data_IF_566466284527
#
_entry.id   IF_566466284527
#
_cell.length_a   1.000
_cell.length_b   1.000
_cell.length_c   1.000
_cell.angle_alpha   90.00
_cell.angle_beta   90.00
_cell.angle_gamma   90.00
#
_symmetry.space_group_name_H-M   'P 1'
#
loop_
_entity.id
_entity.type
_entity.pdbx_description
1 polymer ?
#
# COMPACT_ATOMS: atom_id res chain seq x y z
N UNK A 1 -6.30 30.17 1.84
CA UNK A 1 -7.46 28.95 1.64
C UNK A 1 -7.07 28.05 1.00
N UNK A 2 -6.90 27.71 -0.40
CA UNK A 2 -6.38 27.10 -2.07
C UNK A 2 -5.43 25.95 -1.52
N UNK A 3 -3.99 26.56 -1.21
CA UNK A 3 -3.12 25.77 -0.97
C UNK A 3 -3.45 24.62 -0.34
N UNK A 4 -4.11 24.56 0.92
CA UNK A 4 -4.11 23.31 2.11
C UNK A 4 -5.55 22.53 1.10
N UNK A 5 -6.27 22.92 0.76
CA UNK A 5 -6.81 21.83 -0.06
C UNK A 5 -6.52 21.36 -1.27
N UNK A 6 -5.81 21.75 -2.46
CA UNK A 6 -4.64 21.45 -3.30
C UNK A 6 -3.97 20.09 -2.39
N UNK A 7 -3.24 20.22 -1.86
CA UNK A 7 -2.26 19.42 -1.13
C UNK A 7 -3.09 18.10 -0.60
N UNK A 8 -3.99 18.57 0.28
CA UNK A 8 -5.29 17.32 0.66
C UNK A 8 -5.52 16.79 -0.56
N UNK A 9 -6.19 17.35 -2.07
CA UNK A 9 -7.05 16.49 -2.82
C UNK A 9 -5.64 15.52 -3.52
N UNK A 10 -4.63 16.25 -3.78
CA UNK A 10 -3.38 15.45 -4.54
C UNK A 10 -3.02 14.13 -3.46
N UNK A 11 -3.39 14.01 -2.09
CA UNK A 11 -2.85 13.12 -1.01
C UNK A 11 -4.16 12.16 -1.24
N UNK A 12 -5.22 12.35 -1.22
CA UNK A 12 -6.57 11.34 -1.36
C UNK A 12 -6.31 10.49 -3.18
N UNK A 13 -6.12 11.66 -3.84
CA UNK A 13 -6.62 10.89 -5.60
C UNK A 13 -4.96 9.71 -5.55
N UNK A 14 -3.97 10.68 -5.25
CA UNK A 14 -2.63 9.32 -4.78
C UNK A 14 -3.30 7.87 -4.36
N UNK A 15 -3.41 8.09 -3.31
CA UNK A 15 -4.34 6.92 -2.43
C UNK A 15 -4.89 6.24 -3.23
N UNK A 16 -6.40 6.75 -3.85
CA UNK A 16 -6.85 6.24 -4.55
C UNK A 16 -6.50 5.30 -5.84
N UNK A 17 -5.69 6.53 -6.50
CA UNK A 17 -4.85 5.53 -8.12
C UNK A 17 -4.14 4.26 -7.59
N UNK A 18 -3.62 4.50 -6.45
CA UNK A 18 -2.64 3.35 -5.92
C UNK A 18 -3.56 1.81 -5.69
N UNK A 19 -4.98 2.28 -5.23
CA UNK A 19 -5.79 1.44 -5.02
C UNK A 19 -6.12 0.61 -5.96
N UNK A 20 -6.67 1.27 -6.83
CA UNK A 20 -7.62 0.91 -8.05
C UNK A 20 -6.28 0.23 -9.22
N UNK A 21 -4.75 0.72 -9.06
CA UNK A 21 -3.87 0.09 -9.80
C UNK A 21 -4.13 -1.47 -9.14
N UNK A 22 -3.54 -1.53 -7.64
CA UNK A 22 -3.25 -2.62 -7.04
C UNK A 22 -4.62 -3.61 -7.48
N UNK A 23 -5.86 -3.31 -7.09
CA UNK A 23 -6.95 -3.82 -7.70
C UNK A 23 -6.94 -4.23 -9.62
N UNK A 24 -6.69 -4.06 -10.14
CA UNK A 24 -6.09 -4.05 -11.24
C UNK A 24 -5.00 -4.97 -11.44
N UNK A 25 -4.09 -5.02 -10.62
CA UNK A 25 -3.25 -6.13 -10.95
C UNK A 25 -3.36 -7.35 -10.38
N UNK A 26 -3.95 -6.97 -9.63
CA UNK A 26 -4.86 -8.22 -8.49
C UNK A 26 -5.84 -9.25 -9.43
N UNK A 27 -6.69 -8.18 -10.15
CA UNK A 27 -7.49 -9.28 -11.29
C UNK A 27 -6.82 -9.80 -12.53
N UNK A 28 -6.00 -9.19 -12.96
CA UNK A 28 -5.33 -9.57 -14.22
C UNK A 28 -4.13 -10.59 -13.79
N UNK A 29 -3.50 -10.84 -12.51
CA UNK A 29 -2.48 -11.36 -12.44
C UNK A 29 -3.22 -12.80 -11.57
N UNK A 30 -4.27 -12.62 -10.75
CA UNK A 30 -4.99 -13.72 -9.80
C UNK A 30 -6.33 -14.25 -10.16
N UNK A 31 -6.95 -15.55 -9.90
CA UNK A 31 -7.94 -15.92 -9.75
C UNK A 31 -8.62 -14.91 -8.41
N UNK A 32 -10.11 -15.25 -8.55
CA UNK A 32 -11.15 -14.24 -7.27
C UNK A 32 -10.74 -14.12 -6.01
N UNK A 33 -10.10 -15.57 -5.42
CA UNK A 33 -9.51 -15.66 -4.02
C UNK A 33 -8.48 -15.07 -3.79
N UNK A 34 -7.52 -14.83 -4.45
CA UNK A 34 -6.67 -13.87 -3.93
C UNK A 34 -7.33 -12.59 -4.26
N UNK A 35 -7.69 -12.19 -4.84
CA UNK A 35 -8.58 -10.93 -4.57
C UNK A 35 -9.58 -10.47 -3.26
N UNK A 36 -10.24 -11.65 -2.64
CA UNK A 36 -11.13 -11.23 -1.40
C UNK A 36 -9.73 -11.37 -0.71
N UNK A 37 -8.72 -11.94 -0.62
CA UNK A 37 -7.60 -11.88 0.58
C UNK A 37 -6.83 -10.48 0.78
N UNK A 38 -6.75 -9.85 -0.33
CA UNK A 38 -5.98 -8.43 -0.35
C UNK A 38 -7.24 -7.47 -0.06
N UNK A 39 -8.22 -7.53 -0.55
CA UNK A 39 -9.12 -6.29 -0.40
C UNK A 39 -9.31 -6.75 1.30
N UNK A 40 -9.36 -8.16 1.96
CA UNK A 40 -9.78 -8.57 3.39
C UNK A 40 -8.27 -7.63 4.07
N UNK A 41 -7.08 -8.26 3.67
CA UNK A 41 -5.77 -7.38 4.52
C UNK A 41 -5.76 -6.16 4.28
N UNK A 42 -6.16 -5.15 3.21
CA UNK A 42 -5.98 -4.14 3.19
C UNK A 42 -6.86 -3.60 3.76
N UNK A 43 -8.41 -3.92 4.00
CA UNK A 43 -9.00 -3.98 4.98
C UNK A 43 -8.99 -3.22 6.27
N UNK A 44 -8.43 -4.69 6.91
CA UNK A 44 -7.87 -4.92 8.11
C UNK A 44 -6.40 -3.82 8.76
N UNK A 45 -5.73 -3.48 7.35
CA UNK A 45 -4.31 -2.85 7.75
C UNK A 45 -4.94 -1.26 7.85
N UNK A 46 -5.84 -0.95 7.02
CA UNK A 46 -6.64 0.31 7.33
C UNK A 46 -7.47 0.47 8.41
N UNK A 47 -7.96 -0.55 9.43
CA UNK A 47 -8.89 -0.47 10.78
C UNK A 47 -7.97 -0.32 11.41
N UNK A 48 -6.62 -1.92 11.41
CA UNK A 48 -5.04 -1.30 12.56
C UNK A 48 -5.15 0.06 12.44
N UNK A 49 -4.63 0.73 11.33
CA UNK A 49 -4.67 1.98 11.35
C UNK A 49 -5.07 3.13 11.82
N UNK A 50 -6.04 3.03 12.11
CA UNK A 50 -7.21 3.96 12.46
C UNK A 50 -7.50 3.76 13.66
N UNK A 51 -7.06 2.59 14.68
CA UNK A 51 -7.08 2.60 16.08
C UNK A 51 -6.02 2.78 16.66
N UNK A 52 -4.71 2.93 15.56
CA UNK A 52 -3.27 3.30 15.93
C UNK A 52 -3.25 4.94 16.10
N UNK A 53 -4.04 5.12 14.68
CA UNK A 53 -4.29 6.97 14.82
C UNK A 53 -4.71 7.46 16.21
N UNK A 54 -5.36 7.35 16.91
CA UNK A 54 -5.74 8.11 18.20
C UNK A 54 -4.67 8.17 19.45
N UNK A 55 -4.35 6.78 19.45
CA UNK A 55 -3.10 6.37 20.30
C UNK A 55 -1.65 6.92 19.88
N UNK A 56 -1.64 7.03 18.78
CA UNK A 56 -0.70 8.85 18.50
C UNK A 56 -0.81 9.79 18.59
N UNK A 57 -2.15 10.31 18.62
CA UNK A 57 -2.50 11.62 18.96
C UNK A 57 -2.10 12.14 20.19
N UNK A 58 -3.01 11.16 21.12
CA UNK A 58 -2.54 11.04 22.74
C UNK A 58 -0.82 11.08 23.23
N UNK A 59 0.07 11.00 22.77
CA UNK A 59 1.72 11.07 23.01
C UNK A 59 1.76 12.45 22.76
N UNK A 60 1.52 13.37 22.01
CA UNK A 60 1.65 14.72 22.10
C UNK A 60 1.38 15.53 20.69
N UNK A 61 1.91 16.94 20.91
CA UNK A 61 1.34 17.68 19.37
C UNK A 61 2.22 17.32 18.37
N UNK A 62 3.75 17.11 18.60
CA UNK A 62 4.28 17.30 17.33
C UNK A 62 4.60 15.73 17.07
N UNK A 63 4.83 14.82 17.78
CA UNK A 63 4.86 13.36 17.55
C UNK A 63 3.93 12.54 16.26
N UNK A 64 2.57 12.70 16.41
CA UNK A 64 1.71 12.44 15.71
C UNK A 64 2.39 12.70 14.02
N UNK A 65 2.44 14.45 13.61
CA UNK A 65 2.69 14.39 12.62
C UNK A 65 4.32 13.79 11.77
N UNK A 66 5.07 13.97 12.68
CA UNK A 66 6.23 13.32 12.37
C UNK A 66 6.09 11.88 11.95
N UNK A 67 5.28 11.03 12.58
CA UNK A 67 4.82 9.33 12.86
C UNK A 67 4.47 9.40 11.61
N UNK A 68 3.00 9.95 11.47
CA UNK A 68 2.17 9.76 10.07
C UNK A 68 3.05 10.27 8.99
N UNK A 69 3.59 11.05 8.88
CA UNK A 69 4.19 11.52 7.80
C UNK A 69 5.64 10.76 7.49
N UNK A 70 6.64 10.32 8.63
CA UNK A 70 7.53 8.79 8.47
C UNK A 70 6.33 7.73 7.91
N UNK A 71 5.80 7.29 8.39
CA UNK A 71 4.79 5.69 8.32
C UNK A 71 4.51 5.80 6.34
N UNK A 72 4.29 7.10 5.96
CA UNK A 72 3.67 7.27 4.58
C UNK A 72 5.39 7.89 3.77
N UNK A 73 6.20 8.34 4.29
CA UNK A 73 7.14 8.26 3.58
C UNK A 73 7.87 6.60 3.19
N UNK A 74 7.88 6.14 4.19
CA UNK A 74 8.27 4.70 4.32
C UNK A 74 7.52 3.88 3.60
N UNK A 75 6.34 4.11 4.12
CA UNK A 75 5.17 3.45 2.64
C UNK A 75 5.25 3.54 1.29
N UNK A 76 5.63 4.82 1.01
CA UNK A 76 6.04 5.11 -0.47
C UNK A 76 7.87 4.89 -1.08
N UNK A 77 8.11 5.00 -0.04
CA UNK A 77 9.75 4.28 -0.32
C UNK A 77 9.73 2.79 -0.54
N UNK A 78 8.79 2.48 0.04
CA UNK A 78 8.75 0.80 0.21
C UNK A 78 7.43 0.51 -1.27
N UNK A 79 6.81 1.47 -1.65
CA UNK A 79 5.92 1.08 -2.92
C UNK A 79 7.37 1.42 -4.30
N UNK A 80 8.17 2.21 -3.87
CA UNK A 80 9.63 2.75 -4.71
C UNK A 80 10.46 1.51 -5.35
N UNK A 81 10.35 1.03 -3.58
CA UNK A 81 11.72 -0.08 -3.59
C UNK A 81 10.96 -1.16 -3.96
N UNK A 82 9.61 -1.44 -4.43
CA UNK A 82 8.67 -2.30 -4.71
C UNK A 82 9.60 -1.80 -6.29
N UNK A 83 10.11 -3.03 -6.76
CA UNK A 83 10.25 -2.05 -8.51
C UNK A 83 9.23 -2.16 -9.21
N UNK A 84 9.55 -1.29 -9.81
CA UNK A 84 8.25 -1.26 -11.12
C UNK A 84 8.53 -2.52 -11.60
N UNK A 85 7.00 -3.32 -11.44
CA UNK A 85 6.54 -4.44 -12.47
C UNK A 85 6.17 -3.76 -13.43
N UNK A 86 6.97 -3.42 -14.22
CA UNK A 86 6.72 -2.84 -15.44
C UNK A 86 8.18 -3.67 -16.55
N UNK A 87 8.35 -4.76 -16.19
CA UNK A 87 9.43 -5.76 -17.03
C UNK A 87 9.94 -7.25 -16.60
N UNK A 88 8.71 -7.81 -16.26
CA UNK A 88 9.00 -9.20 -15.69
C UNK A 88 8.01 -10.27 -16.65
N UNK A 89 8.25 -10.91 -17.58
CA UNK A 89 7.23 -11.89 -18.05
C UNK A 89 6.39 -12.64 -16.76
N UNK A 90 4.87 -12.26 -17.49
CA UNK A 90 3.82 -12.97 -16.83
C UNK A 90 4.10 -13.98 -15.85
N UNK A 91 4.35 -14.41 -15.25
CA UNK A 91 4.25 -16.40 -14.63
C UNK A 91 2.39 -16.17 -14.19
N UNK A 92 2.35 -17.73 -15.68
CA UNK A 92 0.57 -17.86 -15.99
C UNK A 92 0.37 -18.90 -14.94
N UNK A 93 0.94 -19.02 -13.82
CA UNK A 93 0.62 -19.90 -12.70
C UNK A 93 1.35 -19.85 -11.28
N UNK A 94 0.54 -20.28 -10.71
CA UNK A 94 0.27 -19.59 -8.95
C UNK A 94 2.33 -20.37 -8.52
N UNK A 95 2.34 -21.14 -9.31
CA UNK A 95 3.87 -21.71 -8.97
C UNK A 95 5.08 -21.52 -8.94
N UNK A 96 5.00 -20.32 -10.38
CA UNK A 96 6.09 -19.62 -10.59
C UNK A 96 6.42 -18.18 -9.58
N UNK A 97 5.30 -17.79 -8.31
CA UNK A 97 5.98 -16.69 -7.64
C UNK A 97 6.57 -17.69 -6.13
N UNK A 98 5.66 -18.60 -6.51
CA UNK A 98 6.28 -19.48 -5.08
C UNK A 98 8.01 -19.94 -4.84
N UNK A 99 8.53 -19.72 -6.41
CA UNK A 99 10.15 -19.74 -6.19
C UNK A 99 10.62 -19.01 -6.81
N UNK A 100 9.85 -17.65 -6.98
CA UNK A 100 10.77 -16.67 -6.68
C UNK A 100 10.62 -16.02 -5.47
N UNK A 101 9.72 -15.95 -4.63
CA UNK A 101 9.92 -15.84 -3.20
C UNK A 101 11.09 -16.70 -2.27
N UNK A 102 11.32 -17.86 -3.07
CA UNK A 102 12.51 -19.04 -2.54
C UNK A 102 14.14 -18.49 -2.52
N UNK A 103 13.73 -17.70 -3.89
CA UNK A 103 14.98 -17.15 -4.30
C UNK A 103 15.77 -15.86 -3.65
N UNK A 104 14.73 -14.94 -2.83
CA UNK A 104 15.12 -13.82 -2.35
C UNK A 104 15.53 -13.82 -0.49
N UNK A 105 15.56 -15.41 -0.46
CA UNK A 105 15.80 -15.89 1.07
C UNK A 105 16.93 -16.67 0.91
N UNK A 106 17.84 -16.59 0.17
CA UNK A 106 18.81 -17.02 -0.14
C UNK A 106 20.13 -16.12 -0.78
#
# INVERSE_FOLDING_TARGET
>A
MGGRVACGVVGIFGMAATYNLLFIYTAELFPTVVRNAALGCTAQASQMGAIVAPLVVMLGERLPFAVFGASGIVGGLLVLYLPETMNKPLYDTMAGLEEGEKSVVK
#
